data_IF_257470662790
#
_entry.id   IF_257470662790
#
_cell.length_a   1.000
_cell.length_b   1.000
_cell.length_c   1.000
_cell.angle_alpha   90.00
_cell.angle_beta   90.00
_cell.angle_gamma   90.00
#
_symmetry.space_group_name_H-M   'P 1'
#
loop_
_entity.id
_entity.type
_entity.pdbx_description
1 polymer ?
#
# COMPACT_ATOMS: atom_id res chain seq x y z
N UNK A 1 -3.34 -14.30 -21.76
CA UNK A 1 -2.70 -12.62 -22.61
C UNK A 1 -2.47 -11.42 -21.34
N UNK A 2 -2.04 -11.17 -20.73
CA UNK A 2 -1.95 -9.77 -19.74
C UNK A 2 -1.71 -8.64 -21.06
N UNK A 3 -2.47 -7.73 -21.14
CA UNK A 3 -2.57 -6.71 -21.40
C UNK A 3 -1.56 -5.44 -21.11
N UNK A 4 -0.26 -5.28 -21.31
CA UNK A 4 0.62 -4.16 -21.17
C UNK A 4 0.04 -3.04 -21.22
N UNK A 5 0.95 -1.97 -20.18
CA UNK A 5 0.17 -0.70 -20.11
C UNK A 5 0.32 0.21 -21.14
N UNK A 6 0.87 -0.08 -22.21
CA UNK A 6 1.19 0.38 -23.44
C UNK A 6 -0.60 0.07 -24.70
N UNK A 7 -1.17 -0.78 -24.21
CA UNK A 7 -1.97 -1.10 -25.03
C UNK A 7 -3.04 -0.56 -24.47
N UNK A 8 -3.32 -0.27 -22.81
CA UNK A 8 -4.50 0.67 -22.42
C UNK A 8 -4.33 1.55 -22.20
N UNK A 9 -2.76 2.47 -22.75
CA UNK A 9 -2.62 3.56 -23.18
C UNK A 9 -3.44 4.33 -24.07
N UNK A 10 -2.86 3.27 -25.28
CA UNK A 10 -3.27 3.78 -26.19
C UNK A 10 -5.17 3.00 -26.91
N UNK A 11 -5.48 2.42 -25.67
CA UNK A 11 -7.09 2.58 -25.86
C UNK A 11 -7.51 3.46 -25.52
N UNK A 12 -7.00 4.50 -23.89
CA UNK A 12 -7.17 5.38 -23.24
C UNK A 12 -7.68 6.83 -24.57
N UNK A 13 -6.28 6.72 -25.31
CA UNK A 13 -6.19 7.83 -26.46
C UNK A 13 -7.09 8.20 -27.46
N UNK A 14 -7.46 6.99 -27.94
CA UNK A 14 -8.38 6.55 -28.85
C UNK A 14 -9.74 6.76 -28.83
N UNK A 15 -9.97 7.09 -27.94
CA UNK A 15 -11.44 7.30 -27.47
C UNK A 15 -11.87 8.15 -27.06
N UNK A 16 -10.96 9.56 -26.32
CA UNK A 16 -10.99 10.72 -25.84
C UNK A 16 -11.27 11.60 -26.69
N UNK A 17 -11.09 11.70 -28.31
CA UNK A 17 -11.05 12.37 -29.47
C UNK A 17 -12.40 12.70 -29.92
N UNK A 18 -13.35 11.49 -29.10
CA UNK A 18 -14.99 11.94 -29.65
C UNK A 18 -16.11 12.63 -29.00
N UNK A 19 -15.58 13.09 -28.19
CA UNK A 19 -17.08 14.02 -27.92
C UNK A 19 -16.89 15.24 -26.92
N UNK A 20 -17.41 16.49 -27.88
CA UNK A 20 -18.11 17.50 -27.64
C UNK A 20 -19.10 17.50 -27.90
N UNK A 21 -20.18 17.50 -26.89
CA UNK A 21 -21.32 18.68 -27.37
C UNK A 21 -22.94 18.45 -27.94
N UNK A 22 -23.80 17.67 -27.11
CA UNK A 22 -25.18 18.38 -26.99
C UNK A 22 -26.10 17.81 -26.29
N UNK A 23 -26.82 18.73 -25.52
CA UNK A 23 -27.61 18.60 -24.54
C UNK A 23 -29.40 18.06 -25.24
N UNK A 24 -29.99 17.12 -23.92
CA UNK A 24 -31.36 17.71 -24.04
C UNK A 24 -32.13 16.88 -24.75
N UNK A 25 -33.46 15.77 -24.37
CA UNK A 25 -34.50 15.59 -24.33
C UNK A 25 -35.37 14.72 -22.99
N UNK A 26 -36.50 14.75 -22.28
CA UNK A 26 -37.02 14.37 -21.72
C UNK A 26 -38.17 13.07 -21.81
N UNK A 27 -37.66 12.42 -20.28
CA UNK A 27 -38.88 11.96 -20.14
C UNK A 27 -39.01 9.92 -19.78
N UNK A 28 -39.65 9.56 -18.61
CA UNK A 28 -39.09 9.10 -17.46
C UNK A 28 -39.53 7.44 -16.67
N UNK A 29 -38.05 6.71 -16.41
CA UNK A 29 -37.75 5.92 -15.93
C UNK A 29 -36.91 5.59 -15.05
N UNK A 30 -36.78 6.36 -14.20
CA UNK A 30 -35.39 6.59 -13.13
C UNK A 30 -35.90 6.13 -11.67
N UNK A 31 -34.82 4.80 -11.35
CA UNK A 31 -34.35 4.59 -10.43
C UNK A 31 -33.33 5.32 -10.07
N UNK A 32 -33.69 6.12 -8.42
CA UNK A 32 -32.30 6.82 -8.07
C UNK A 32 -31.16 5.75 -7.25
N UNK A 33 -29.73 6.08 -7.31
CA UNK A 33 -28.82 5.79 -6.43
C UNK A 33 -27.50 6.66 -6.58
N UNK A 34 -26.94 6.67 -5.54
CA UNK A 34 -26.24 8.14 -5.20
C UNK A 34 -25.34 8.57 -6.12
N UNK A 35 -25.23 7.80 -6.92
CA UNK A 35 -23.83 8.62 -8.61
C UNK A 35 -24.52 9.32 -9.52
N UNK A 36 -25.98 9.45 -9.52
CA UNK A 36 -26.45 10.30 -10.75
C UNK A 36 -26.49 9.30 -11.81
N UNK A 37 -25.61 8.70 -12.13
CA UNK A 37 -26.03 7.89 -13.43
C UNK A 37 -27.05 6.77 -13.24
N UNK A 38 -27.88 6.89 -13.74
CA UNK A 38 -28.91 6.14 -13.95
C UNK A 38 -28.42 4.99 -14.87
N UNK A 39 -28.70 3.67 -14.43
CA UNK A 39 -28.59 2.72 -15.50
C UNK A 39 -29.69 2.51 -16.12
N UNK A 40 -30.01 3.04 -17.82
CA UNK A 40 -31.15 3.71 -18.16
C UNK A 40 -31.84 2.12 -19.01
N UNK A 41 -32.82 2.06 -19.37
CA UNK A 41 -33.58 1.15 -19.57
C UNK A 41 -32.38 0.97 -21.07
N UNK A 42 -32.28 -0.68 -21.45
CA UNK A 42 -31.22 -1.65 -22.10
C UNK A 42 -32.02 -1.16 -23.41
N UNK A 43 -31.12 -0.45 -24.43
CA UNK A 43 -31.81 0.53 -25.79
C UNK A 43 -32.20 -0.55 -26.25
N UNK A 44 -33.21 -0.05 -27.35
CA UNK A 44 -33.62 -1.10 -28.19
C UNK A 44 -33.49 -1.53 -29.88
N UNK A 45 -32.25 -0.44 -29.72
CA UNK A 45 -31.66 -0.91 -30.73
C UNK A 45 -30.60 -1.03 -31.01
N UNK A 46 -29.89 -1.53 -32.18
CA UNK A 46 -28.38 -2.54 -31.88
C UNK A 46 -27.25 -1.09 -31.73
N UNK A 47 -27.64 -0.15 -32.29
CA UNK A 47 -26.72 0.83 -32.39
C UNK A 47 -26.61 1.32 -30.98
N UNK A 48 -27.73 1.52 -30.10
CA UNK A 48 -27.67 2.35 -28.94
C UNK A 48 -27.03 1.28 -27.76
N UNK A 49 -27.52 -0.34 -29.01
CA UNK A 49 -26.77 -1.36 -27.51
C UNK A 49 -25.48 -1.14 -27.65
N UNK A 50 -24.91 -1.59 -28.83
CA UNK A 50 -23.39 -1.01 -29.22
C UNK A 50 -22.67 0.10 -28.47
N UNK A 51 -23.35 1.45 -28.34
CA UNK A 51 -22.92 2.69 -27.26
C UNK A 51 -23.02 2.38 -26.37
N UNK A 52 -24.00 1.94 -25.39
CA UNK A 52 -23.91 1.07 -24.05
C UNK A 52 -22.96 0.47 -23.72
N UNK A 53 -22.77 -0.56 -24.47
CA UNK A 53 -21.49 -1.19 -24.20
C UNK A 53 -20.29 -0.27 -24.21
N UNK A 54 -20.19 0.33 -25.22
CA UNK A 54 -18.90 1.56 -25.01
C UNK A 54 -18.62 2.12 -24.43
N UNK A 55 -20.05 2.93 -23.66
CA UNK A 55 -20.37 3.38 -22.27
C UNK A 55 -19.75 2.45 -20.97
N UNK A 56 -20.32 1.08 -20.89
CA UNK A 56 -19.82 -0.03 -19.99
C UNK A 56 -18.13 -0.48 -20.02
N UNK A 57 -17.87 -0.25 -21.15
CA UNK A 57 -16.40 -1.05 -21.68
C UNK A 57 -15.45 -0.13 -20.89
N UNK A 58 -15.92 1.57 -21.30
CA UNK A 58 -15.22 2.54 -20.57
C UNK A 58 -15.33 2.33 -19.23
N UNK A 59 -16.51 2.43 -18.35
CA UNK A 59 -16.21 2.57 -16.99
C UNK A 59 -15.67 1.30 -16.26
N UNK A 60 -15.97 -0.02 -17.17
CA UNK A 60 -14.47 -0.90 -16.73
C UNK A 60 -13.59 -0.49 -16.80
N UNK A 61 -12.38 0.45 -17.71
CA UNK A 61 -11.90 0.14 -18.03
C UNK A 61 -11.08 1.72 -16.71
N UNK A 62 -11.78 2.56 -15.99
CA UNK A 62 -12.27 2.94 -14.80
C UNK A 62 -11.92 2.33 -13.90
N UNK A 63 -12.76 0.93 -13.53
CA UNK A 63 -12.38 0.01 -12.02
C UNK A 63 -10.77 -0.10 -12.49
N UNK A 64 -10.35 -1.10 -13.71
CA UNK A 64 -8.83 -1.31 -13.97
C UNK A 64 -8.59 -0.16 -13.39
N UNK A 65 -8.11 0.68 -14.08
CA UNK A 65 -7.04 1.97 -13.39
C UNK A 65 -7.03 2.38 -12.72
N UNK A 66 -8.31 2.46 -11.94
CA UNK A 66 -8.03 2.37 -9.95
C UNK A 66 -7.29 1.33 -9.67
N UNK A 67 -7.52 0.21 -9.86
CA UNK A 67 -6.68 -1.15 -9.38
C UNK A 67 -5.18 -0.89 -9.90
N UNK A 68 -4.84 -0.51 -11.26
CA UNK A 68 -3.63 0.02 -11.30
C UNK A 68 -2.95 0.72 -10.51
N UNK A 69 -3.86 2.38 -10.43
CA UNK A 69 -3.31 3.11 -9.53
C UNK A 69 -2.75 2.87 -7.88
N UNK A 70 -3.97 2.00 -6.86
CA UNK A 70 -3.43 0.62 -6.26
C UNK A 70 -2.23 0.42 -6.07
N UNK A 71 -2.06 -0.02 -7.11
CA UNK A 71 -0.50 -0.67 -6.91
C UNK A 71 0.54 -0.14 -6.77
N UNK A 72 0.75 0.80 -7.81
CA UNK A 72 1.52 1.68 -7.72
C UNK A 72 1.40 2.77 -6.45
N UNK A 73 0.83 3.11 -6.04
CA UNK A 73 0.45 3.89 -4.64
C UNK A 73 0.61 3.04 -3.53
N UNK A 74 0.77 1.81 -3.23
CA UNK A 74 1.59 0.91 -2.82
C UNK A 74 2.90 0.59 -2.26
N UNK A 75 3.55 0.29 -4.13
CA UNK A 75 4.97 0.53 -4.25
C UNK A 75 5.55 1.89 -3.28
N UNK A 76 5.06 3.26 -3.89
CA UNK A 76 5.50 4.18 -3.35
C UNK A 76 5.47 4.55 -1.87
N UNK A 77 4.17 4.29 -1.33
CA UNK A 77 4.29 4.20 0.13
C UNK A 77 4.62 3.13 0.99
N UNK A 78 5.42 2.01 0.39
CA UNK A 78 6.32 1.31 0.96
C UNK A 78 8.33 1.90 1.08
N UNK A 79 8.30 2.34 -0.02
CA UNK A 79 9.27 3.03 0.14
C UNK A 79 9.61 3.93 1.46
N UNK A 80 8.99 4.01 2.11
CA UNK A 80 9.43 5.08 3.15
C UNK A 80 10.21 4.45 4.09
N UNK A 81 9.60 2.58 4.14
CA UNK A 81 9.86 1.48 4.88
C UNK A 81 10.57 0.39 4.86
N UNK A 82 11.73 0.85 3.88
CA UNK A 82 12.54 -0.28 3.41
C UNK A 82 13.66 -0.48 3.80
N UNK A 83 14.48 -1.36 4.13
CA UNK A 83 15.15 -2.17 4.69
C UNK A 83 16.37 -0.87 4.91
N UNK A 84 16.41 0.09 4.09
CA UNK A 84 17.51 1.09 4.15
C UNK A 84 16.91 2.24 5.22
N UNK A 85 16.15 2.79 4.98
CA UNK A 85 15.08 3.58 5.84
C UNK A 85 15.17 2.51 7.30
N UNK A 86 15.14 1.95 7.58
CA UNK A 86 15.07 1.15 8.61
C UNK A 86 16.36 1.53 9.54
N UNK A 87 17.21 0.80 8.82
CA UNK A 87 18.85 0.89 8.93
C UNK A 87 19.33 2.22 9.84
N UNK A 88 18.75 3.50 8.53
CA UNK A 88 19.32 4.55 9.01
C UNK A 88 18.94 5.22 10.62
N UNK A 89 17.26 4.65 10.41
CA UNK A 89 16.45 4.63 11.54
C UNK A 89 17.30 4.04 12.90
N UNK A 90 17.82 3.29 13.29
CA UNK A 90 18.34 2.71 14.29
C UNK A 90 19.47 3.08 14.61
N UNK A 91 20.47 3.39 13.31
CA UNK A 91 22.13 4.12 13.46
C UNK A 91 21.72 4.98 13.90
N UNK A 92 20.74 6.11 13.75
CA UNK A 92 20.56 7.61 14.09
C UNK A 92 20.31 7.13 15.90
N UNK A 93 19.24 6.04 16.20
CA UNK A 93 19.26 5.41 17.95
C UNK A 93 20.75 5.39 18.48
N UNK A 94 21.39 4.54 17.80
CA UNK A 94 22.97 4.51 18.39
C UNK A 94 23.62 5.29 18.40
N UNK A 95 23.69 6.38 17.33
CA UNK A 95 24.53 7.35 17.30
C UNK A 95 24.33 8.56 18.47
N UNK A 96 22.83 8.54 18.46
CA UNK A 96 22.66 9.49 19.55
C UNK A 96 22.82 9.00 21.23
N UNK A 97 22.92 7.71 21.09
CA UNK A 97 23.69 7.05 22.43
C UNK A 97 24.99 7.02 22.45
N UNK A 98 26.08 7.39 21.41
CA UNK A 98 27.23 6.94 21.02
C UNK A 98 28.00 7.98 22.16
N UNK A 99 26.96 9.52 21.91
CA UNK A 99 27.79 10.74 23.11
C UNK A 99 28.19 10.11 24.49
N UNK A 100 26.50 9.25 25.11
CA UNK A 100 26.72 9.28 26.40
C UNK A 100 27.54 7.86 26.27
N UNK A 101 28.05 6.69 25.34
CA UNK A 101 29.19 5.77 25.61
C UNK A 101 30.27 6.49 25.53
N UNK A 102 30.63 7.43 24.86
CA UNK A 102 32.09 8.19 24.86
C UNK A 102 32.30 8.89 26.31
N UNK A 103 31.22 9.80 26.74
CA UNK A 103 31.43 10.42 28.01
C UNK A 103 31.74 9.38 29.51
N UNK A 104 30.99 8.21 28.98
CA UNK A 104 31.30 7.26 30.08
C UNK A 104 32.58 6.72 30.41
N UNK A 105 33.20 6.49 29.01
CA UNK A 105 34.84 5.80 28.77
C UNK A 105 35.50 6.91 29.00
N UNK A 106 35.34 8.14 28.79
CA UNK A 106 36.11 9.28 29.34
C UNK A 106 36.34 9.96 30.60
N UNK A 107 34.96 9.10 31.51
CA UNK A 107 34.72 9.30 32.64
C UNK A 107 36.19 8.13 33.57
N UNK A 108 36.40 7.23 32.69
CA UNK A 108 37.30 6.06 32.90
C UNK A 108 38.28 5.79 32.15
N UNK A 109 39.19 6.61 32.04
CA UNK A 109 39.98 6.38 30.60
C UNK A 109 41.23 5.32 30.87
N UNK A 110 40.88 4.68 32.21
CA UNK A 110 42.24 3.74 32.78
C UNK A 110 41.54 2.18 32.60
N UNK A 111 40.21 2.25 32.03
CA UNK A 111 39.40 1.31 32.02
C UNK A 111 40.36 0.29 30.77
N UNK A 112 40.51 -0.90 31.10
CA UNK A 112 40.75 -2.04 30.09
C UNK A 112 40.46 -2.03 28.52
N UNK A 113 41.33 -2.22 27.38
CA UNK A 113 40.37 -2.21 26.21
C UNK A 113 39.56 -2.99 25.91
N UNK A 114 39.66 -4.74 26.66
CA UNK A 114 39.17 -5.59 26.71
C UNK A 114 37.71 -4.96 27.41
N UNK A 115 37.42 -4.42 28.37
CA UNK A 115 36.10 -3.80 29.13
C UNK A 115 35.77 -3.06 27.79
N UNK A 116 36.13 -1.96 27.27
CA UNK A 116 35.19 -1.45 26.31
C UNK A 116 35.17 -1.83 24.89
N UNK A 117 35.58 -3.16 24.69
CA UNK A 117 35.47 -3.64 23.45
C UNK A 117 34.31 -4.60 23.77
N UNK A 118 34.01 -5.06 25.17
CA UNK A 118 32.63 -5.46 25.39
C UNK A 118 31.47 -4.70 25.10
N UNK A 119 31.46 -3.31 25.67
CA UNK A 119 30.59 -2.54 25.14
C UNK A 119 30.54 -2.72 23.80
N UNK A 120 31.59 -2.21 22.84
CA UNK A 120 31.45 -1.93 21.55
C UNK A 120 30.27 -2.90 20.60
N UNK A 121 30.79 -4.39 21.50
CA UNK A 121 30.81 -5.42 20.69
C UNK A 121 29.20 -5.68 20.54
N UNK A 122 28.74 -5.63 22.07
CA UNK A 122 27.31 -5.90 23.01
C UNK A 122 26.54 -4.17 21.99
N UNK A 123 26.75 -3.56 21.81
CA UNK A 123 26.46 -2.33 21.15
C UNK A 123 26.24 -2.73 19.91
N UNK A 124 26.78 -3.24 19.04
CA UNK A 124 26.54 -3.80 17.59
C UNK A 124 25.73 -4.92 17.64
N UNK A 125 25.71 -5.81 18.79
CA UNK A 125 24.55 -6.98 19.04
C UNK A 125 23.53 -6.00 18.69
N UNK A 126 22.66 -5.04 19.86
CA UNK A 126 21.70 -4.36 19.78
C UNK A 126 21.46 -3.92 18.56
N UNK A 127 22.20 -2.69 18.17
CA UNK A 127 22.36 -2.81 16.94
C UNK A 127 21.32 -3.57 15.40
N UNK A 128 21.57 -5.01 15.51
CA UNK A 128 21.05 -6.16 14.50
C UNK A 128 20.14 -6.20 15.34
N UNK A 129 19.53 -6.39 16.28
CA UNK A 129 18.04 -7.00 17.16
C UNK A 129 17.22 -6.13 16.86
N UNK A 130 17.61 -4.21 16.92
CA UNK A 130 16.93 -3.81 16.98
C UNK A 130 16.40 -3.47 15.33
N UNK A 131 16.90 -3.74 14.32
CA UNK A 131 17.03 -3.69 13.24
C UNK A 131 15.75 -5.06 12.92
N UNK A 132 16.38 -6.27 13.22
CA UNK A 132 15.43 -7.44 13.38
C UNK A 132 14.14 -7.25 13.61
N UNK A 133 14.39 -6.48 15.18
CA UNK A 133 12.80 -6.30 15.55
C UNK A 133 11.92 -5.38 14.90
N UNK A 134 12.48 -4.31 14.35
CA UNK A 134 11.48 -3.09 13.66
C UNK A 134 10.83 -3.78 12.51
N UNK A 135 11.90 -4.50 11.61
CA UNK A 135 11.34 -4.97 10.41
C UNK A 135 9.79 -6.01 10.81
N UNK A 136 10.29 -6.85 11.64
CA UNK A 136 8.89 -7.67 12.11
C UNK A 136 7.90 -6.85 12.54
N UNK A 137 8.11 -6.15 13.53
CA UNK A 137 6.95 -5.26 13.68
C UNK A 137 6.28 -4.27 13.11
N UNK A 138 6.98 -4.02 11.89
CA UNK A 138 6.40 -3.01 10.58
C UNK A 138 5.76 -4.10 9.82
N UNK A 139 6.68 -5.67 9.29
CA UNK A 139 5.78 -6.20 8.77
C UNK A 139 4.27 -6.79 9.29
N UNK A 140 4.06 -6.76 10.81
CA UNK A 140 3.02 -7.16 11.05
C UNK A 140 2.35 -6.28 11.44
N UNK A 141 2.44 -4.61 11.72
CA UNK A 141 1.56 -3.76 11.13
C UNK A 141 0.86 -3.78 9.88
N UNK A 142 1.69 -4.00 8.64
CA UNK A 142 1.00 -3.70 7.59
C UNK A 142 0.52 -5.12 6.89
N UNK A 143 0.50 -6.48 7.64
CA UNK A 143 -0.68 -7.19 7.12
C UNK A 143 -1.91 -7.13 7.11
N UNK A 144 -2.32 -6.04 7.58
CA UNK A 144 -3.86 -5.10 7.46
C UNK A 144 -4.26 -5.14 5.71
N UNK A 145 -2.79 -4.21 5.59
CA UNK A 145 -2.91 -2.89 3.92
C UNK A 145 -2.99 -4.55 3.31
N UNK A 146 -1.71 -5.42 3.42
CA UNK A 146 -1.77 -6.33 2.27
C UNK A 146 -3.04 -7.48 1.91
N UNK A 147 -3.49 -7.40 3.20
CA UNK A 147 -4.51 -7.87 3.06
C UNK A 147 -5.63 -7.89 2.19
N UNK A 148 -5.91 -6.10 2.36
CA UNK A 148 -6.69 -5.13 1.46
C UNK A 148 -6.20 -5.43 -0.03
N UNK A 149 -5.08 -5.36 -0.42
CA UNK A 149 -4.60 -5.21 -1.44
C UNK A 149 -4.74 -6.53 -2.16
N UNK A 150 -4.91 -7.71 -1.58
CA UNK A 150 -5.15 -9.01 -2.26
C UNK A 150 -7.07 -8.90 -3.05
N UNK A 151 -7.61 -8.32 -2.00
CA UNK A 151 -9.43 -7.97 -2.65
C UNK A 151 -9.06 -7.00 -3.32
N UNK A 152 -8.74 -5.91 -3.85
CA UNK A 152 -7.80 -4.94 -4.71
C UNK A 152 -7.67 -5.84 -6.16
N UNK A 153 -6.85 -6.60 -5.64
CA UNK A 153 -6.18 -7.44 -7.30
C UNK A 153 -7.22 -8.09 -7.35
N UNK A 154 -7.93 -8.97 -6.40
CA UNK A 154 -9.00 -9.83 -6.92
C UNK A 154 -10.19 -9.24 -7.52
N UNK A 155 -10.86 -8.15 -7.31
CA UNK A 155 -11.04 -6.77 -8.36
C UNK A 155 -10.85 -6.64 -9.13
N UNK A 156 -9.68 -6.83 -9.48
CA UNK A 156 -8.89 -6.27 -10.79
C UNK A 156 -8.92 -7.18 -11.79
N UNK A 157 -9.04 -9.24 -11.20
CA UNK A 157 -9.22 -10.29 -11.76
C UNK A 157 -10.38 -10.28 -12.41
N UNK A 158 -11.25 -10.28 -11.50
CA UNK A 158 -12.56 -10.16 -11.89
C UNK A 158 -13.07 -9.23 -12.96
N UNK A 159 -12.72 -7.91 -12.71
CA UNK A 159 -13.10 -6.82 -14.15
C UNK A 159 -12.55 -7.55 -15.11
N UNK A 160 -11.20 -7.91 -15.09
CA UNK A 160 -10.77 -8.30 -16.59
C UNK A 160 -11.36 -9.20 -17.30
N UNK A 161 -11.93 -10.44 -16.63
CA UNK A 161 -13.01 -11.25 -17.24
C UNK A 161 -14.16 -10.57 -17.98
N UNK A 162 -14.91 -9.83 -16.98
CA UNK A 162 -15.93 -8.70 -17.34
C UNK A 162 -15.62 -8.02 -18.93
N UNK A 163 -14.63 -7.41 -18.97
CA UNK A 163 -14.19 -6.42 -19.86
C UNK A 163 -13.76 -7.76 -21.19
N UNK A 164 -12.91 -8.57 -20.54
CA UNK A 164 -12.79 -9.14 -21.94
C UNK A 164 -14.07 -10.12 -22.62
N UNK A 165 -14.92 -10.49 -21.57
CA UNK A 165 -16.43 -11.18 -21.97
C UNK A 165 -17.68 -9.71 -22.96
N UNK A 166 -17.37 -8.42 -22.68
CA UNK A 166 -17.99 -7.70 -23.02
C UNK A 166 -17.14 -7.60 -24.65
N UNK A 167 -15.61 -7.19 -24.92
CA UNK A 167 -15.32 -7.16 -26.21
C UNK A 167 -15.71 -8.05 -27.17
N UNK A 168 -16.17 -9.38 -26.59
CA UNK A 168 -16.39 -10.79 -27.84
C UNK A 168 -17.52 -10.85 -27.77
N UNK A 169 -18.73 -9.43 -27.09
CA UNK A 169 -20.31 -9.87 -27.35
C UNK A 169 -20.53 -9.69 -28.80
N UNK A 170 -19.79 -8.73 -29.52
CA UNK A 170 -20.60 -8.34 -30.64
C UNK A 170 -20.25 -9.17 -31.66
N UNK A 171 -19.33 -9.86 -31.74
CA UNK A 171 -18.80 -10.74 -32.68
C UNK A 171 -19.55 -11.95 -32.67
N UNK A 172 -19.83 -12.43 -31.19
CA UNK A 172 -20.42 -13.88 -30.81
C UNK A 172 -21.96 -13.73 -30.72
N UNK A 173 -22.53 -12.56 -30.96
CA UNK A 173 -24.29 -12.27 -30.88
C UNK A 173 -24.33 -12.23 -32.09
N UNK A 174 -23.54 -11.51 -33.29
CA UNK A 174 -23.58 -11.41 -34.82
C UNK A 174 -25.01 -10.90 -34.90
N UNK A 175 -25.14 -9.67 -34.11
CA UNK A 175 -26.47 -8.58 -34.52
C UNK A 175 -27.67 -9.38 -33.83
N UNK A 176 -27.60 -10.26 -33.30
CA UNK A 176 -28.73 -10.27 -32.70
C UNK A 176 -28.84 -9.89 -31.32
N UNK A 177 -30.14 -9.00 -31.27
CA UNK A 177 -29.94 -7.78 -30.16
C UNK A 177 -31.10 -9.00 -28.71
N UNK A 178 -31.91 -9.70 -28.87
CA UNK A 178 -32.22 -10.36 -27.80
C UNK A 178 -31.41 -11.15 -26.74
N UNK A 179 -29.69 -11.98 -27.77
CA UNK A 179 -29.10 -12.75 -27.60
C UNK A 179 -28.42 -11.99 -26.74
N UNK A 180 -27.74 -10.14 -27.34
CA UNK A 180 -26.83 -9.64 -26.74
C UNK A 180 -27.59 -9.24 -25.36
N UNK A 181 -28.50 -8.40 -25.23
CA UNK A 181 -28.92 -8.07 -24.28
C UNK A 181 -28.59 -8.94 -22.84
N UNK A 182 -28.81 -10.57 -23.17
CA UNK A 182 -29.75 -11.55 -22.48
C UNK A 182 -27.84 -11.61 -21.62
N UNK A 183 -27.16 -11.83 -22.23
CA UNK A 183 -25.48 -11.57 -21.81
C UNK A 183 -25.12 -10.46 -21.35
N UNK A 184 -25.16 -9.35 -21.94
CA UNK A 184 -24.47 -7.81 -21.84
C UNK A 184 -25.31 -7.13 -20.39
N UNK A 185 -26.51 -7.96 -20.17
CA UNK A 185 -26.97 -6.78 -18.73
C UNK A 185 -26.76 -7.18 -17.59
N UNK A 186 -25.98 -8.88 -17.10
CA UNK A 186 -25.19 -8.83 -16.15
C UNK A 186 -24.43 -8.47 -16.19
N UNK A 187 -22.97 -8.49 -17.28
CA UNK A 187 -22.21 -7.89 -16.81
C UNK A 187 -22.03 -6.49 -16.83
N UNK A 188 -22.85 -5.57 -17.56
CA UNK A 188 -23.29 -4.54 -17.30
C UNK A 188 -23.63 -4.41 -15.81
N UNK A 189 -24.15 -4.67 -14.84
CA UNK A 189 -24.63 -4.42 -13.18
C UNK A 189 -23.16 -5.09 -12.82
N UNK A 190 -22.61 -6.20 -13.31
CA UNK A 190 -21.13 -6.15 -12.45
C UNK A 190 -20.28 -5.27 -12.67
N UNK A 191 -19.66 -4.71 -13.70
CA UNK A 191 -19.20 -3.10 -13.69
C UNK A 191 -19.40 -2.00 -12.75
N UNK A 192 -20.46 -1.67 -13.03
CA UNK A 192 -21.31 -0.73 -11.88
C UNK A 192 -21.06 -1.67 -10.66
N UNK A 193 -21.68 -2.58 -10.21
CA UNK A 193 -21.27 -2.88 -8.58
C UNK A 193 -19.60 -2.63 -8.47
N UNK A 194 -18.73 -3.09 -9.31
CA UNK A 194 -17.24 -2.97 -9.28
C UNK A 194 -17.01 -1.49 -9.09
N UNK A 195 -17.10 -0.53 -9.97
CA UNK A 195 -17.16 0.80 -9.64
C UNK A 195 -17.89 1.42 -8.43
N UNK A 196 -18.85 1.06 -7.70
CA UNK A 196 -19.26 1.06 -6.18
C UNK A 196 -18.01 0.54 -5.46
N UNK A 197 -17.52 -0.47 -5.63
CA UNK A 197 -16.74 -1.25 -4.75
C UNK A 197 -15.15 -0.18 -4.93
N UNK A 198 -15.08 -0.25 -5.56
CA UNK A 198 -13.70 0.40 -6.00
C UNK A 198 -13.54 1.91 -4.97
N UNK A 199 -14.73 2.68 -5.24
CA UNK A 199 -14.72 3.65 -4.53
C UNK A 199 -14.60 3.69 -3.09
N UNK A 200 -15.02 2.54 -2.28
CA UNK A 200 -15.06 2.59 -1.34
C UNK A 200 -13.84 1.75 -1.00
N UNK A 201 -13.56 1.27 -1.82
CA UNK A 201 -11.92 0.77 -1.29
C UNK A 201 -10.70 2.11 -1.70
N UNK A 202 -10.85 2.92 -1.80
CA UNK A 202 -10.46 4.21 -1.98
C UNK A 202 -10.32 4.84 -0.18
N UNK A 203 -11.48 4.73 0.23
CA UNK A 203 -11.24 5.20 1.14
C UNK A 203 -10.97 4.58 2.27
N UNK A 204 -11.56 3.87 2.34
CA UNK A 204 -10.21 2.20 3.40
C UNK A 204 -9.18 2.43 3.29
N UNK A 205 -8.67 2.51 1.89
CA UNK A 205 -7.21 1.88 1.62
C UNK A 205 -6.86 3.67 2.42
N UNK A 206 -7.02 4.52 2.41
CA UNK A 206 -6.66 6.05 3.17
C UNK A 206 -6.18 5.78 4.81
N UNK A 207 -7.62 5.22 5.17
CA UNK A 207 -7.90 4.89 6.61
C UNK A 207 -6.86 3.86 6.93
N UNK A 208 -6.40 2.64 5.91
CA UNK A 208 -5.56 1.73 6.49
C UNK A 208 -4.10 1.91 6.47
N UNK A 209 -3.77 3.42 5.57
CA UNK A 209 -2.52 3.54 5.62
C UNK A 209 -2.27 4.95 6.98
N UNK A 210 -3.38 5.62 7.23
CA UNK A 210 -3.13 6.59 8.06
C UNK A 210 -3.45 5.62 9.57
N UNK A 211 -3.92 4.55 9.66
CA UNK A 211 -3.42 3.81 11.10
C UNK A 211 -2.54 3.18 10.96
N UNK A 212 -1.62 2.14 9.74
CA UNK A 212 -0.38 1.97 9.95
C UNK A 212 0.57 2.84 10.39
N UNK A 213 0.60 4.26 9.70
CA UNK A 213 1.59 5.50 10.30
C UNK A 213 1.68 5.61 11.47
N UNK A 214 0.68 5.66 12.21
CA UNK A 214 0.33 5.53 13.61
C UNK A 214 1.11 4.50 14.66
N UNK A 215 0.75 3.12 13.91
CA UNK A 215 1.12 2.34 14.52
C UNK A 215 2.59 2.27 14.46
N UNK A 216 3.26 2.44 13.31
CA UNK A 216 4.76 2.56 13.11
C UNK A 216 5.55 3.67 14.03
N UNK A 217 4.81 4.69 14.23
CA UNK A 217 4.88 5.58 15.00
C UNK A 217 5.18 5.48 16.76
N UNK A 218 4.00 4.13 17.06
CA UNK A 218 3.79 4.19 18.34
C UNK A 218 5.40 3.14 18.78
N UNK A 219 5.35 2.10 17.51
CA UNK A 219 6.52 0.74 17.42
C UNK A 219 8.01 1.54 17.67
N UNK A 220 8.15 3.01 16.57
CA UNK A 220 9.32 3.57 17.06
C UNK A 220 9.50 4.42 17.97
N UNK A 221 8.32 4.56 19.03
CA UNK A 221 8.62 5.40 19.97
C UNK A 221 8.74 4.53 21.33
N UNK A 222 8.65 3.25 21.32
CA UNK A 222 8.71 1.86 22.31
C UNK A 222 9.87 1.36 21.89
N UNK A 223 10.30 1.55 21.04
CA UNK A 223 11.75 0.44 20.71
C UNK A 223 13.32 1.82 20.90
N UNK A 224 12.74 2.93 20.52
CA UNK A 224 13.81 3.67 21.01
C UNK A 224 14.56 4.10 22.10
N UNK A 225 13.09 3.74 22.87
CA UNK A 225 12.92 4.38 24.15
C UNK A 225 13.93 3.07 24.90
N UNK A 226 13.24 1.56 24.49
CA UNK A 226 14.15 0.79 24.91
C UNK A 226 15.02 0.19 24.52
N UNK A 227 15.84 0.99 23.10
CA UNK A 227 17.35 1.15 23.12
C UNK A 227 17.73 1.51 23.79
N UNK A 228 17.44 3.22 23.82
CA UNK A 228 18.09 4.28 25.38
C UNK A 228 18.52 3.37 26.46
N UNK A 229 17.47 2.31 27.08
CA UNK A 229 17.38 1.40 28.51
C UNK A 229 18.24 0.44 28.93
N UNK A 230 18.50 -0.24 27.27
CA UNK A 230 19.68 -1.19 27.12
C UNK A 230 20.45 -0.55 26.60
N UNK A 231 21.05 0.68 26.64
CA UNK A 231 22.15 1.20 26.94
C UNK A 231 22.22 1.98 28.12
N UNK A 232 21.67 2.22 28.93
CA UNK A 232 21.90 2.55 30.08
C UNK A 232 22.53 1.53 30.86
N UNK A 233 22.11 0.29 30.77
CA UNK A 233 21.96 -0.81 31.53
C UNK A 233 23.32 -1.16 31.64
N UNK A 234 23.78 -1.27 30.14
CA UNK A 234 25.00 -1.93 29.33
C UNK A 234 26.35 -0.68 30.18
N UNK A 235 25.99 0.50 30.05
CA UNK A 235 27.22 1.53 30.49
C UNK A 235 26.93 1.03 31.81
N UNK A 236 25.70 1.14 33.30
CA UNK A 236 25.86 0.84 34.19
C UNK A 236 27.05 0.06 34.64
N UNK A 237 26.76 -1.66 33.98
CA UNK A 237 27.69 -2.77 33.94
C UNK A 237 29.10 -2.45 33.82
N UNK A 238 29.16 -1.17 32.57
CA UNK A 238 30.83 -1.14 32.30
C UNK A 238 31.45 -0.47 33.94
N UNK A 239 30.78 0.98 34.14
CA UNK A 239 30.65 1.37 35.45
C UNK A 239 31.33 0.99 36.66
N UNK A 240 30.78 -0.39 36.85
CA UNK A 240 30.70 -0.85 38.23
C UNK A 240 31.57 -1.99 37.57
N UNK A 241 32.52 -2.08 36.17
CA UNK A 241 33.35 -3.40 36.11
C UNK A 241 34.83 -2.38 36.17
N UNK A 242 34.38 -1.40 35.40
CA UNK A 242 35.70 -0.74 35.75
C UNK A 242 36.41 0.23 36.97
N UNK A 243 35.57 0.64 37.94
CA UNK A 243 35.77 0.65 39.65
C UNK A 243 36.22 -0.66 39.72
N UNK A 244 35.93 -1.77 39.41
CA UNK A 244 36.35 -3.28 40.18
C UNK A 244 38.11 -3.53 39.64
N UNK A 245 38.07 -3.49 38.21
CA UNK A 245 39.28 -3.27 37.25
C UNK A 245 40.38 -2.00 38.49
N UNK A 246 39.84 -0.94 39.28
CA UNK A 246 40.61 0.22 39.42
C UNK A 246 40.91 0.24 40.58
N UNK A 247 40.15 -0.73 41.61
CA UNK A 247 40.71 -1.23 42.65
C UNK A 247 41.84 -2.32 43.05
N UNK A 248 41.27 -3.55 41.95
CA UNK A 248 42.35 -4.48 42.02
C UNK A 248 43.50 -3.91 41.30
N UNK A 249 43.91 -2.46 40.99
CA UNK A 249 45.48 -2.19 40.88
C UNK A 249 46.37 -1.71 41.55
N UNK A 250 45.38 -1.28 42.43
CA UNK A 250 45.62 -0.24 44.01
C UNK A 250 46.10 -1.63 44.86
N UNK A 251 45.79 -2.39 44.67
CA UNK A 251 45.93 -3.39 45.96
C UNK A 251 47.47 -4.25 45.32
#
# INVERSE_FOLDING_TARGET
MLFDRKDLHKIFHKFTKGYTTSEKLLHPALYFDRMGQIIGRMPETWAGTMEERDRVLHWSSEVLARVLDNVTNEDTFLMDYDDAKVNAKVDTWIKMNQIRIDEIFNKYPRASDQLKAVVTDEVQKLTEDFRTKIRKDYEDAYSDIKRFNKKVDQLGEEERKIHAEMQKLEEECAGDLKKFHKKFGPLRVQVFDNLRKGEKMIFKEKRLKTDFIKKVYDIDHKLSADCTNRIEKLLKNFEKSAIKEEMERIT
#
